data_IF_777459537222
#
_entry.id   IF_777459537222
#
_cell.length_a   1.000
_cell.length_b   1.000
_cell.length_c   1.000
_cell.angle_alpha   90.00
_cell.angle_beta   90.00
_cell.angle_gamma   90.00
#
_symmetry.space_group_name_H-M   'P 1'
#
loop_
_entity.id
_entity.type
_entity.pdbx_description
1 polymer ?
#
# COMPACT_ATOMS: atom_id res chain seq x y z
N UNK A 1 20.07 -16.24 -6.08
CA UNK A 1 20.70 -14.51 -5.28
C UNK A 1 19.94 -14.51 -3.67
N UNK A 2 19.12 -15.73 -3.37
CA UNK A 2 18.65 -15.98 -1.73
C UNK A 2 17.82 -14.72 -1.46
N UNK A 3 16.91 -13.71 -2.57
CA UNK A 3 16.56 -12.61 -2.23
C UNK A 3 14.70 -13.49 -2.40
N UNK A 4 14.12 -12.79 -1.82
CA UNK A 4 12.59 -13.44 -1.73
C UNK A 4 11.70 -12.19 -2.42
N UNK A 5 11.45 -13.36 -3.16
CA UNK A 5 10.26 -12.08 -4.12
C UNK A 5 9.02 -11.86 -4.15
N UNK A 6 8.12 -10.93 -3.68
CA UNK A 6 6.67 -10.62 -3.74
C UNK A 6 6.51 -10.27 -5.35
N UNK A 7 5.12 -10.60 -5.77
CA UNK A 7 4.45 -9.95 -6.49
C UNK A 7 3.18 -9.48 -6.06
N UNK A 8 3.11 -8.94 -6.55
CA UNK A 8 1.07 -8.09 -5.65
C UNK A 8 0.20 -7.77 -7.48
N UNK A 9 -1.03 -8.24 -7.56
CA UNK A 9 -1.79 -8.30 -8.59
C UNK A 9 -3.34 -8.66 -8.01
N UNK A 10 -3.94 -7.41 -8.71
CA UNK A 10 -5.61 -7.53 -9.20
C UNK A 10 -6.14 -9.38 -9.19
N UNK A 11 -5.03 -10.15 -9.69
CA UNK A 11 -5.71 -11.33 -10.36
C UNK A 11 -6.12 -11.49 -11.47
N UNK A 12 -6.98 -10.31 -12.46
CA UNK A 12 -7.29 -10.17 -13.85
C UNK A 12 -7.23 -11.31 -14.27
N UNK A 13 -5.87 -11.62 -14.78
CA UNK A 13 -5.65 -13.12 -15.47
C UNK A 13 -6.14 -14.17 -15.14
N UNK A 14 -6.31 -14.27 -13.83
CA UNK A 14 -7.05 -15.57 -13.57
C UNK A 14 -8.21 -15.83 -14.30
N UNK A 15 -8.78 -14.99 -15.14
CA UNK A 15 -10.23 -15.25 -15.82
C UNK A 15 -9.96 -16.86 -17.42
N UNK A 16 -8.58 -16.76 -17.44
CA UNK A 16 -9.04 -18.14 -18.40
C UNK A 16 -7.77 -19.02 -17.75
N UNK A 17 -7.82 -20.42 -17.30
CA UNK A 17 -7.59 -21.10 -16.68
C UNK A 17 -6.15 -21.88 -17.01
N UNK A 18 -5.94 -21.19 -18.99
CA UNK A 18 -4.57 -21.70 -19.55
C UNK A 18 -3.86 -20.66 -19.14
N UNK A 19 -4.19 -19.21 -19.08
CA UNK A 19 -2.92 -18.27 -18.35
C UNK A 19 -2.46 -18.71 -16.87
N UNK A 20 -3.57 -19.28 -16.13
CA UNK A 20 -3.25 -19.35 -14.76
C UNK A 20 -2.48 -20.02 -14.40
N UNK A 21 -2.49 -21.45 -15.38
CA UNK A 21 -1.35 -22.50 -15.60
C UNK A 21 0.18 -21.83 -16.00
N UNK A 22 0.12 -20.91 -17.06
CA UNK A 22 1.54 -20.41 -17.39
C UNK A 22 1.94 -19.48 -16.59
N UNK A 23 1.23 -18.77 -15.66
CA UNK A 23 1.84 -17.70 -15.06
C UNK A 23 2.36 -18.43 -13.33
N UNK A 24 1.59 -19.52 -13.06
CA UNK A 24 2.62 -19.73 -12.29
C UNK A 24 3.86 -20.78 -12.63
N UNK A 25 3.66 -21.37 -13.48
CA UNK A 25 4.71 -22.04 -14.34
C UNK A 25 5.62 -21.28 -14.43
N UNK A 26 5.57 -19.92 -15.22
CA UNK A 26 6.91 -18.92 -15.00
C UNK A 26 7.00 -18.47 -13.98
N UNK A 27 6.39 -18.09 -12.76
CA UNK A 27 6.86 -17.73 -11.63
C UNK A 27 7.47 -18.18 -11.10
N UNK A 28 7.46 -19.81 -10.43
CA UNK A 28 8.23 -20.81 -9.85
C UNK A 28 9.50 -20.85 -10.80
N UNK A 29 9.52 -20.81 -12.00
CA UNK A 29 10.77 -21.13 -12.62
C UNK A 29 11.41 -19.34 -12.64
N UNK A 30 11.11 -18.55 -11.99
CA UNK A 30 12.15 -17.28 -12.09
C UNK A 30 12.13 -17.20 -10.77
N UNK A 31 11.67 -18.31 -9.48
CA UNK A 31 11.86 -18.11 -7.99
C UNK A 31 11.38 -17.18 -7.30
N UNK A 32 9.80 -17.15 -8.43
CA UNK A 32 9.24 -16.03 -7.62
C UNK A 32 8.55 -16.83 -5.96
N UNK A 33 8.78 -16.40 -4.65
CA UNK A 33 8.26 -17.03 -3.55
C UNK A 33 6.65 -16.57 -2.64
N UNK A 34 6.45 -15.36 -3.45
CA UNK A 34 5.22 -14.56 -2.71
C UNK A 34 4.35 -14.37 -4.09
N UNK A 35 3.19 -14.48 -3.38
CA UNK A 35 2.43 -13.69 -4.54
C UNK A 35 0.95 -13.38 -3.67
N UNK A 36 0.71 -11.74 -3.73
CA UNK A 36 -0.56 -11.54 -3.14
C UNK A 36 -1.51 -10.76 -4.45
N UNK A 37 -2.97 -11.39 -3.58
CA UNK A 37 -3.74 -10.70 -4.54
C UNK A 37 -4.77 -10.16 -3.68
N UNK A 38 -5.00 -9.03 -4.83
CA UNK A 38 -5.73 -7.66 -4.06
C UNK A 38 -7.41 -7.97 -4.25
N UNK A 39 -8.48 -8.47 -3.70
CA UNK A 39 -9.69 -8.99 -3.95
C UNK A 39 -10.43 -8.49 -2.76
N UNK A 40 -11.28 -7.53 -2.97
CA UNK A 40 -12.34 -6.69 -2.00
C UNK A 40 -13.77 -6.54 -2.81
N UNK A 41 -14.55 -6.16 -1.81
CA UNK A 41 -15.72 -5.43 -2.27
C UNK A 41 -15.74 -4.37 -3.68
N UNK A 42 -14.44 -3.59 -3.56
CA UNK A 42 -14.26 -2.84 -4.29
C UNK A 42 -13.91 -3.31 -6.22
N UNK A 43 -13.29 -4.37 -6.19
CA UNK A 43 -11.92 -4.75 -6.93
C UNK A 43 -12.95 -5.68 -7.27
N UNK A 44 -14.56 -6.56 -6.78
CA UNK A 44 -15.06 -7.43 -7.23
C UNK A 44 -16.10 -6.51 -8.27
N UNK A 45 -16.38 -5.46 -8.45
CA UNK A 45 -17.04 -4.72 -9.27
C UNK A 45 -16.44 -4.99 -10.68
N UNK A 46 -14.96 -4.82 -10.46
CA UNK A 46 -14.81 -5.35 -11.84
C UNK A 46 -14.08 -6.99 -12.41
N UNK A 47 -13.86 -7.54 -11.41
CA UNK A 47 -12.99 -8.56 -11.44
C UNK A 47 -13.92 -9.90 -10.46
N UNK A 48 -14.01 -10.47 -11.69
CA UNK A 48 -14.81 -12.09 -11.28
C UNK A 48 -14.39 -12.68 -10.28
N UNK A 49 -15.06 -13.17 -9.08
CA UNK A 49 -14.50 -13.39 -7.81
C UNK A 49 -13.96 -15.11 -8.47
N UNK A 50 -14.58 -15.43 -9.01
CA UNK A 50 -14.26 -16.84 -10.41
C UNK A 50 -13.11 -16.65 -10.78
N UNK A 51 -12.31 -15.75 -11.29
CA UNK A 51 -11.06 -15.30 -11.82
C UNK A 51 -9.93 -15.66 -10.32
N UNK A 52 -10.44 -15.28 -9.05
CA UNK A 52 -9.35 -15.20 -7.92
C UNK A 52 -9.35 -17.04 -7.46
N UNK A 53 -10.44 -17.98 -7.65
CA UNK A 53 -10.87 -18.98 -7.66
C UNK A 53 -10.02 -19.65 -8.48
N UNK A 54 -9.94 -19.58 -9.56
CA UNK A 54 -9.10 -20.32 -10.58
C UNK A 54 -7.50 -20.42 -9.85
N UNK A 55 -7.10 -19.19 -9.34
CA UNK A 55 -5.53 -18.55 -8.84
C UNK A 55 -5.44 -19.35 -8.04
N UNK A 56 -6.39 -19.27 -6.62
CA UNK A 56 -5.85 -19.95 -5.31
C UNK A 56 -6.26 -21.84 -5.42
N UNK A 57 -6.89 -22.14 -6.28
CA UNK A 57 -7.17 -23.49 -6.81
C UNK A 57 -5.91 -24.08 -7.57
N UNK A 58 -4.86 -23.18 -8.94
CA UNK A 58 -4.30 -23.66 -9.33
C UNK A 58 -2.60 -23.81 -8.48
N UNK A 59 -2.67 -22.39 -7.33
CA UNK A 59 -1.63 -22.45 -6.97
C UNK A 59 -1.40 -23.82 -6.00
N UNK A 60 -2.16 -24.10 -5.18
CA UNK A 60 -2.22 -25.65 -4.44
C UNK A 60 -0.71 -26.55 -5.15
N UNK A 61 -0.92 -26.24 -6.63
CA UNK A 61 -0.37 -27.12 -7.31
C UNK A 61 1.94 -26.47 -6.98
N UNK A 62 1.99 -25.27 -6.56
CA UNK A 62 3.03 -24.23 -6.22
C UNK A 62 3.30 -24.38 -5.03
N UNK A 63 4.29 -25.32 -3.90
CA UNK A 63 3.36 -24.99 -2.91
C UNK A 63 4.68 -23.86 -2.46
N UNK A 64 6.22 -24.09 -3.44
CA UNK A 64 7.17 -23.08 -2.74
C UNK A 64 6.44 -21.41 -3.17
N UNK A 65 5.37 -21.12 -4.10
CA UNK A 65 4.77 -19.61 -3.88
C UNK A 65 3.47 -19.59 -2.57
N UNK A 66 3.84 -19.09 -1.88
CA UNK A 66 3.03 -18.59 -0.77
C UNK A 66 2.41 -17.37 -1.47
N UNK A 67 0.70 -18.20 -1.08
CA UNK A 67 -0.34 -16.96 -1.88
C UNK A 67 -0.99 -16.08 -0.43
N UNK A 68 -1.02 -15.30 -0.95
CA UNK A 68 -2.06 -14.13 0.11
C UNK A 68 -3.23 -13.13 -0.57
N UNK A 69 -4.60 -13.02 0.28
CA UNK A 69 -5.15 -12.72 -0.40
C UNK A 69 -5.45 -11.59 0.19
N UNK A 70 -5.48 -10.03 -0.07
CA UNK A 70 -5.35 -8.60 0.47
C UNK A 70 -6.83 -8.31 0.10
N UNK A 71 -7.83 -7.35 1.53
CA UNK A 71 -8.79 -7.33 1.51
C UNK A 71 -9.07 -5.56 1.96
N UNK A 72 -9.29 -4.87 1.09
CA UNK A 72 -9.53 -3.65 1.74
C UNK A 72 -10.95 -4.04 2.45
N UNK A 73 -10.83 -2.93 3.61
CA UNK A 73 -12.33 -2.74 4.46
C UNK A 73 -12.31 -1.32 4.46
N UNK A 74 -13.91 -1.17 4.60
CA UNK A 74 -14.06 0.17 4.97
C UNK A 74 -15.20 -0.06 6.43
N UNK A 75 -15.91 1.03 6.59
CA UNK A 75 -17.00 0.91 7.35
C UNK A 75 -18.35 0.28 7.16
N UNK A 76 -18.20 0.07 5.61
CA UNK A 76 -19.82 -0.61 5.40
C UNK A 76 -19.21 -1.93 4.83
N UNK A 77 -18.15 -1.93 4.28
CA UNK A 77 -17.21 -3.17 3.64
C UNK A 77 -16.40 -4.06 4.19
N UNK A 78 -16.67 -4.86 4.94
CA UNK A 78 -15.95 -6.21 6.24
C UNK A 78 -15.07 -6.95 5.53
N UNK A 79 -15.38 -7.39 3.91
CA UNK A 79 -14.77 -7.81 3.29
C UNK A 79 -15.08 -9.66 3.40
N UNK A 80 -16.19 -9.53 4.27
CA UNK A 80 -16.72 -11.20 4.93
C UNK A 80 -17.12 -11.73 3.50
N UNK A 81 -18.17 -10.89 2.94
CA UNK A 81 -18.80 -11.74 1.39
C UNK A 81 -18.06 -11.96 0.52
N UNK A 82 -16.59 -11.63 0.29
CA UNK A 82 -15.68 -12.27 -0.79
C UNK A 82 -15.12 -13.20 -0.24
N UNK A 83 -15.00 -13.40 1.45
CA UNK A 83 -14.38 -15.04 1.80
C UNK A 83 -15.64 -15.70 1.77
N UNK A 84 -16.63 -15.53 1.83
CA UNK A 84 -17.67 -16.45 1.52
C UNK A 84 -18.08 -17.04 -0.23
N UNK A 85 -17.51 -16.03 -0.28
CA UNK A 85 -18.22 -15.86 -2.17
C UNK A 85 -16.74 -17.20 -2.64
N UNK A 86 -15.38 -17.00 -2.31
CA UNK A 86 -14.61 -17.33 -2.35
C UNK A 86 -14.44 -19.15 -2.23
N UNK A 87 -15.25 -19.41 -1.27
CA UNK A 87 -15.60 -21.20 -0.83
C UNK A 87 -14.28 -21.33 -0.31
N UNK A 88 -14.70 -22.90 -0.84
CA UNK A 88 -13.45 -23.74 -0.68
C UNK A 88 -12.05 -23.39 -0.52
N UNK A 89 -12.50 -22.34 -1.97
CA UNK A 89 -10.58 -22.29 -2.78
C UNK A 89 -10.12 -21.36 -2.03
N UNK A 90 -10.18 -20.70 -0.73
CA UNK A 90 -9.63 -19.85 0.30
C UNK A 90 -9.05 -20.43 1.35
N UNK A 91 -9.53 -21.83 1.38
CA UNK A 91 -9.02 -22.50 2.73
C UNK A 91 -7.70 -22.97 2.27
N UNK A 92 -6.58 -22.40 3.62
CA UNK A 92 -5.31 -22.93 3.82
C UNK A 92 -4.84 -21.48 3.63
N UNK A 93 -5.51 -20.96 2.62
CA UNK A 93 -4.83 -19.63 2.13
C UNK A 93 -4.94 -18.16 3.62
N UNK A 94 -3.61 -17.24 3.78
CA UNK A 94 -4.08 -16.23 4.61
C UNK A 94 -4.54 -14.99 3.84
N UNK A 95 -4.92 -14.74 4.81
CA UNK A 95 -6.15 -13.46 4.43
C UNK A 95 -5.60 -12.38 5.29
N UNK A 96 -5.31 -10.95 4.39
CA UNK A 96 -4.88 -9.79 5.13
C UNK A 96 -5.90 -9.19 5.02
N UNK A 97 -6.33 -8.29 6.05
CA UNK A 97 -7.75 -7.58 5.78
C UNK A 97 -6.86 -6.05 6.50
N UNK A 98 -7.26 -4.86 5.54
CA UNK A 98 -6.23 -3.89 6.01
C UNK A 98 -7.37 -2.69 5.97
N UNK A 99 -7.31 -1.14 6.51
CA UNK A 99 -8.54 0.25 6.03
C UNK A 99 -8.25 0.46 4.68
N UNK A 100 -9.56 0.87 4.10
CA UNK A 100 -9.46 1.75 3.25
C UNK A 100 -8.80 2.79 3.71
N UNK A 101 -7.49 3.67 3.01
CA UNK A 101 -7.06 4.57 2.66
C UNK A 101 -7.58 5.81 1.59
N UNK A 102 -7.70 7.12 1.42
CA UNK A 102 -8.05 8.04 0.44
C UNK A 102 -6.81 8.48 -0.57
N UNK A 103 -6.45 7.34 -1.31
CA UNK A 103 -5.46 7.38 -2.39
C UNK A 103 -5.80 6.65 -3.68
N UNK A 104 -5.30 7.10 -4.86
CA UNK A 104 -5.48 6.80 -6.11
C UNK A 104 -7.12 6.71 -6.23
N UNK A 105 -7.95 5.64 -6.59
CA UNK A 105 -9.35 5.86 -7.19
C UNK A 105 -10.33 5.78 -5.66
N UNK A 106 -9.52 5.46 -4.60
CA UNK A 106 -10.28 5.30 -3.35
C UNK A 106 -10.70 6.55 -2.82
N UNK A 107 -9.88 8.33 -3.34
CA UNK A 107 -10.31 9.51 -3.79
C UNK A 107 -11.14 9.91 -3.63
N UNK A 108 -11.85 9.05 -4.77
CA UNK A 108 -13.50 9.44 -5.07
C UNK A 108 -14.50 8.68 -3.98
N UNK A 109 -14.03 7.74 -2.62
CA UNK A 109 -14.82 7.66 -2.36
C UNK A 109 -15.58 8.04 -1.12
N UNK A 110 -16.48 8.13 -0.89
CA UNK A 110 -17.26 9.49 0.44
C UNK A 110 -16.38 9.18 1.62
N UNK A 111 -15.96 9.87 2.04
CA UNK A 111 -15.59 10.34 3.73
C UNK A 111 -15.91 9.00 4.59
N UNK A 112 -17.13 9.40 4.85
CA UNK A 112 -17.75 8.29 5.99
C UNK A 112 -17.67 6.83 5.49
N UNK A 113 -17.79 6.03 4.25
CA UNK A 113 -16.52 5.05 4.14
C UNK A 113 -15.32 5.13 5.08
N UNK A 114 -14.27 5.47 5.39
CA UNK A 114 -13.38 5.28 6.05
C UNK A 114 -13.18 5.30 7.49
N UNK A 115 -12.80 3.95 7.94
CA UNK A 115 -12.52 3.94 9.64
C UNK A 115 -11.23 4.70 9.88
N UNK A 116 -12.13 5.63 10.67
CA UNK A 116 -10.77 6.76 11.46
C UNK A 116 -9.98 5.80 12.38
N UNK A 117 -8.94 5.43 12.37
CA UNK A 117 -8.23 4.77 13.39
C UNK A 117 -6.87 4.97 14.35
N UNK A 118 -6.49 6.28 13.72
CA UNK A 118 -5.84 7.28 14.15
C UNK A 118 -6.66 8.39 14.72
N UNK A 119 -6.03 8.99 15.54
CA UNK A 119 -6.64 10.30 16.10
C UNK A 119 -5.07 11.56 16.57
N UNK A 120 -5.30 12.55 16.54
CA UNK A 120 -4.59 13.73 17.10
C UNK A 120 -4.06 14.05 18.27
N UNK A 121 -5.44 13.26 19.71
CA UNK A 121 -5.57 13.38 20.66
C UNK A 121 -4.77 11.64 21.03
N UNK A 122 -4.41 10.68 20.39
CA UNK A 122 -3.02 9.99 20.58
C UNK A 122 -1.46 10.02 19.68
N UNK A 123 -0.85 11.02 19.96
CA UNK A 123 -0.22 11.50 19.20
C UNK A 123 0.88 10.47 19.24
N UNK A 124 1.68 9.77 20.62
CA UNK A 124 2.44 8.76 20.24
C UNK A 124 2.22 7.62 19.50
N UNK A 125 1.24 7.14 18.98
CA UNK A 125 0.49 6.64 17.46
C UNK A 125 1.05 6.64 16.47
N UNK A 126 1.12 8.54 16.02
CA UNK A 126 1.63 8.89 15.11
C UNK A 126 2.61 8.69 14.60
N UNK A 127 2.94 7.28 14.29
CA UNK A 127 4.48 6.65 13.95
C UNK A 127 4.59 6.24 11.78
N UNK A 128 5.60 6.57 11.36
CA UNK A 128 5.78 5.70 10.56
C UNK A 128 6.17 4.55 10.67
N UNK A 129 5.54 3.75 10.31
CA UNK A 129 5.96 1.91 10.49
C UNK A 129 7.37 1.69 9.74
N UNK A 130 7.41 2.12 8.82
CA UNK A 130 8.76 2.15 8.10
C UNK A 130 9.19 2.58 6.68
N UNK A 131 10.69 2.67 6.85
CA UNK A 131 10.83 3.27 5.17
C UNK A 131 11.41 2.42 4.67
N UNK A 132 11.45 2.27 3.23
CA UNK A 132 12.21 1.02 2.28
C UNK A 132 12.28 1.74 0.79
N UNK A 133 12.75 2.10 0.20
CA UNK A 133 12.93 3.16 -1.24
C UNK A 133 12.52 1.92 -2.36
N UNK A 134 11.54 2.86 -2.61
CA UNK A 134 10.67 2.26 -3.84
C UNK A 134 10.98 2.62 -5.22
N UNK A 135 11.66 2.42 -6.28
CA UNK A 135 12.16 2.49 -7.26
C UNK A 135 10.85 2.63 -8.19
N UNK A 136 9.94 4.00 -8.68
CA UNK A 136 8.46 4.22 -9.24
C UNK A 136 9.32 3.94 -10.82
N UNK A 137 7.77 3.82 -12.02
CA UNK A 137 8.08 3.18 -12.98
C UNK A 137 8.45 4.86 -13.63
N UNK A 138 8.16 6.05 -13.33
CA UNK A 138 8.07 7.50 -13.40
C UNK A 138 9.71 7.73 -13.35
N UNK A 139 10.85 6.93 -13.28
CA UNK A 139 11.96 7.43 -12.44
C UNK A 139 12.55 7.75 -11.45
N UNK A 140 11.54 8.25 -10.42
CA UNK A 140 11.39 9.27 -9.09
C UNK A 140 11.52 7.68 -8.39
N UNK A 141 12.35 8.05 -7.02
CA UNK A 141 12.91 7.22 -6.01
C UNK A 141 12.13 7.43 -4.47
N UNK A 142 11.46 7.02 -3.93
CA UNK A 142 10.40 7.51 -3.09
C UNK A 142 11.17 6.67 -1.48
N UNK A 143 11.15 7.23 -0.23
CA UNK A 143 10.61 6.36 0.91
C UNK A 143 9.99 5.49 1.59
N UNK A 144 9.15 4.93 0.53
CA UNK A 144 8.56 4.10 1.45
C UNK A 144 7.32 3.22 0.15
N UNK A 145 6.67 2.30 0.22
CA UNK A 145 6.02 2.25 -0.87
C UNK A 145 4.31 2.42 -0.98
N UNK A 146 3.99 3.26 0.77
CA UNK A 146 2.33 3.71 0.70
C UNK A 146 2.16 4.24 -0.75
N UNK A 147 0.89 4.25 -1.38
CA UNK A 147 0.62 4.69 -2.64
C UNK A 147 0.49 6.50 -2.26
N UNK A 148 0.13 7.06 -0.99
CA UNK A 148 0.23 8.36 -0.12
C UNK A 148 1.67 8.84 -0.44
N UNK A 149 2.80 8.39 -0.96
CA UNK A 149 3.58 8.84 -0.91
C UNK A 149 3.70 9.76 -2.25
N UNK A 150 3.10 8.98 -3.31
CA UNK A 150 3.67 9.73 -4.85
C UNK A 150 2.64 10.62 -4.75
N UNK A 151 1.91 11.29 -3.77
CA UNK A 151 1.43 12.52 -3.92
C UNK A 151 2.11 13.77 -3.40
N UNK A 152 3.27 13.67 -2.42
CA UNK A 152 4.06 13.96 -1.66
C UNK A 152 5.44 14.71 -2.49
N UNK A 153 5.77 15.79 -1.90
CA UNK A 153 7.33 16.22 -2.18
C UNK A 153 8.33 15.10 -1.94
N UNK A 154 8.09 14.19 -1.05
CA UNK A 154 9.18 13.08 -0.61
C UNK A 154 9.66 12.42 -1.56
N UNK A 155 10.36 12.67 -2.57
CA UNK A 155 11.96 12.21 -3.53
C UNK A 155 12.76 12.19 -3.29
N UNK A 156 13.31 10.61 -3.13
CA UNK A 156 15.09 10.37 -2.88
C UNK A 156 16.26 10.81 -3.40
N UNK A 157 15.22 11.26 -5.14
CA UNK A 157 16.68 10.71 -6.04
C UNK A 157 16.47 12.39 -6.67
N UNK A 158 18.11 12.97 -6.94
CA UNK A 158 18.32 13.89 -7.79
C UNK A 158 17.98 13.77 -9.38
N UNK A 159 18.54 12.73 -9.97
CA UNK A 159 18.63 12.12 -11.07
C UNK A 159 17.30 10.86 -10.92
N UNK A 160 17.02 10.35 -12.63
CA UNK A 160 16.24 9.69 -13.23
C UNK A 160 17.17 8.54 -12.60
N UNK A 161 16.54 7.53 -12.17
CA UNK A 161 17.22 5.98 -11.99
C UNK A 161 18.55 6.23 -11.15
N UNK A 162 18.47 6.79 -10.28
CA UNK A 162 19.37 7.13 -9.18
C UNK A 162 19.97 5.20 -8.59
N UNK A 163 21.20 5.29 -8.28
CA UNK A 163 21.79 3.71 -8.18
C UNK A 163 21.17 3.46 -6.63
N UNK A 164 21.02 2.39 -6.54
CA UNK A 164 20.55 1.89 -5.06
C UNK A 164 21.37 2.14 -4.23
N UNK A 165 22.88 2.54 -3.55
CA UNK A 165 24.02 2.81 -2.58
C UNK A 165 23.74 4.53 -2.56
N UNK A 166 23.27 4.85 -3.68
CA UNK A 166 23.53 6.32 -3.45
C UNK A 166 21.65 6.64 -2.59
N UNK A 167 21.01 5.98 -3.38
CA UNK A 167 19.62 5.75 -2.54
C UNK A 167 19.79 5.62 -0.85
N UNK A 168 20.05 4.64 -0.72
CA UNK A 168 20.24 4.51 0.90
C UNK A 168 21.09 5.89 1.80
N UNK A 169 22.09 5.57 1.11
CA UNK A 169 22.81 6.73 1.34
C UNK A 169 22.21 8.01 1.99
N UNK A 170 21.47 8.95 0.90
CA UNK A 170 20.32 9.92 1.07
C UNK A 170 19.07 9.56 1.41
N UNK A 171 18.78 8.59 1.70
CA UNK A 171 17.74 8.46 2.66
C UNK A 171 18.11 7.88 4.14
N UNK A 172 19.16 7.93 4.74
CA UNK A 172 19.66 7.57 5.94
C UNK A 172 20.24 8.89 6.47
N UNK A 173 20.85 10.15 5.36
CA UNK A 173 21.05 11.39 5.99
C UNK A 173 20.08 12.33 5.58
N UNK A 174 18.90 11.83 5.42
CA UNK A 174 17.60 13.10 5.03
C UNK A 174 17.24 12.99 6.74
N UNK A 175 17.34 14.43 7.16
CA UNK A 175 16.67 15.07 8.09
C UNK A 175 15.27 15.15 8.47
N UNK A 176 14.79 15.36 7.92
CA UNK A 176 13.18 14.87 7.34
C UNK A 176 12.85 13.53 8.04
N UNK A 177 13.37 12.55 7.30
CA UNK A 177 13.27 11.21 7.61
C UNK A 177 13.54 10.51 8.88
N UNK A 178 14.61 11.37 8.91
CA UNK A 178 15.48 11.15 10.23
C UNK A 178 14.26 11.53 11.58
N UNK A 179 13.75 12.78 11.40
CA UNK A 179 12.40 13.18 12.19
C UNK A 179 11.29 12.41 12.39
N UNK A 180 11.08 11.83 10.86
CA UNK A 180 9.87 11.23 10.93
C UNK A 180 9.78 9.72 11.81
N UNK A 181 10.85 8.92 11.87
CA UNK A 181 11.54 7.70 12.35
C UNK A 181 11.64 8.52 13.90
N UNK A 182 12.19 9.16 14.25
CA UNK A 182 12.34 8.97 16.16
C UNK A 182 10.87 10.12 16.36
N UNK A 183 10.70 11.05 16.08
CA UNK A 183 9.71 11.69 17.01
C UNK A 183 8.03 11.83 16.01
N UNK A 184 7.99 10.80 15.32
CA UNK A 184 6.65 10.60 14.39
C UNK A 184 6.46 12.34 13.77
N UNK A 185 5.05 11.97 13.27
CA UNK A 185 4.46 12.82 12.87
C UNK A 185 3.56 14.12 14.14
N UNK A 186 3.95 13.65 14.89
CA UNK A 186 3.33 14.80 16.20
C UNK A 186 4.32 15.97 16.28
N UNK A 187 5.74 15.43 15.91
CA UNK A 187 6.67 16.90 16.05
C UNK A 187 6.07 17.72 14.80
N UNK A 188 5.79 17.31 13.66
CA UNK A 188 5.45 18.31 12.34
C UNK A 188 3.98 18.41 12.83
N UNK A 189 3.30 18.59 13.03
CA UNK A 189 1.71 18.54 13.43
C UNK A 189 1.65 19.67 14.38
N UNK A 190 2.76 19.83 15.74
CA UNK A 190 2.96 20.79 16.45
C UNK A 190 3.28 21.99 15.46
N UNK A 191 4.83 22.52 14.79
CA UNK A 191 5.25 22.85 13.87
C UNK A 191 4.00 23.58 13.36
N UNK A 192 3.06 22.72 12.71
CA UNK A 192 2.27 23.25 11.78
C UNK A 192 1.14 23.97 12.23
N UNK A 193 0.24 23.43 13.26
CA UNK A 193 -0.13 23.94 13.98
C UNK A 193 -0.36 25.45 14.99
N UNK A 194 1.48 25.54 15.39
CA UNK A 194 2.05 26.89 16.04
C UNK A 194 2.51 28.05 14.98
N UNK A 195 2.63 27.68 13.85
CA UNK A 195 3.51 28.70 13.03
C UNK A 195 2.25 28.74 11.81
N UNK A 196 2.12 30.67 11.73
CA UNK A 196 1.40 30.99 11.20
C UNK A 196 1.35 30.96 9.55
N UNK A 197 2.86 30.62 9.02
CA UNK A 197 3.35 30.42 7.97
C UNK A 197 2.18 29.24 6.91
N UNK A 198 2.03 28.27 8.07
CA UNK A 198 1.58 27.12 7.73
C UNK A 198 0.29 26.91 7.76
N UNK A 199 -0.63 27.86 7.76
CA UNK A 199 -1.74 28.35 8.01
C UNK A 199 -2.47 27.38 6.91
N UNK A 200 -1.81 27.44 5.76
CA UNK A 200 -2.21 26.29 4.85
C UNK A 200 -2.82 25.28 4.66
N UNK A 201 -1.75 24.86 5.43
CA UNK A 201 -2.25 23.38 5.50
C UNK A 201 -3.29 22.71 6.33
N UNK A 202 -4.10 22.33 6.16
CA UNK A 202 -5.13 21.77 6.80
C UNK A 202 -4.87 20.15 7.41
N UNK A 203 -4.88 19.87 8.99
CA UNK A 203 -4.82 19.04 9.33
C UNK A 203 -6.06 18.01 10.02
N UNK A 204 -6.67 16.98 9.83
CA UNK A 204 -7.49 16.68 10.04
C UNK A 204 -7.41 16.41 11.23
N UNK A 205 -8.78 15.81 12.31
CA UNK A 205 -8.76 15.53 13.57
C UNK A 205 -8.22 13.79 13.53
N UNK A 206 -8.79 13.15 12.33
CA UNK A 206 -8.70 11.53 12.64
C UNK A 206 -8.76 11.37 11.30
N UNK A 207 -7.74 10.31 11.49
CA UNK A 207 -7.49 9.48 9.95
C UNK A 207 -7.73 7.94 9.91
N UNK A 208 -7.49 7.48 8.64
CA UNK A 208 -7.73 6.27 8.68
C UNK A 208 -6.55 5.13 8.57
N UNK A 209 -5.37 6.30 8.10
CA UNK A 209 -4.28 6.06 8.18
C UNK A 209 -3.14 6.59 8.70
N UNK A 210 -2.00 6.63 9.33
CA UNK A 210 -0.59 7.15 9.22
C UNK A 210 0.24 7.75 7.98
N UNK A 211 -0.35 6.82 6.95
CA UNK A 211 0.14 7.42 5.79
C UNK A 211 -0.66 8.81 5.00
N UNK A 212 -2.04 8.67 5.27
CA UNK A 212 -2.97 9.98 5.22
C UNK A 212 -2.13 11.46 6.11
N UNK A 213 -2.05 10.97 7.40
CA UNK A 213 -1.49 12.01 8.00
C UNK A 213 0.09 12.36 7.28
N UNK A 214 0.46 11.80 6.29
CA UNK A 214 2.37 11.73 5.60
C UNK A 214 1.64 12.74 4.65
N UNK A 215 0.51 12.29 3.67
CA UNK A 215 0.15 12.88 3.08
C UNK A 215 -0.16 14.56 2.67
N UNK A 216 -1.04 14.48 4.29
CA UNK A 216 -1.81 15.74 4.25
C UNK A 216 -0.10 17.02 4.61
N UNK A 217 0.40 16.29 5.30
CA UNK A 217 1.76 17.52 5.81
C UNK A 217 2.95 17.74 4.71
N UNK A 218 2.90 16.72 4.12
CA UNK A 218 3.77 16.51 2.68
C UNK A 218 3.59 16.96 1.23
N UNK A 219 2.12 17.19 1.34
CA UNK A 219 1.08 17.39 -0.35
C UNK A 219 1.95 18.02 -1.21
N UNK A 220 2.61 18.03 -2.44
CA UNK A 220 2.64 18.54 -3.30
C UNK A 220 1.70 19.60 -3.65
N UNK A 221 1.92 20.70 -3.33
CA UNK A 221 1.23 21.64 -4.37
C UNK A 221 1.06 21.44 -6.12
N UNK A 222 0.06 21.18 -6.36
CA UNK A 222 -0.09 21.24 -7.73
C UNK A 222 -0.12 22.59 -7.87
N UNK A 223 1.21 23.41 -8.67
CA UNK A 223 1.00 24.76 -9.00
C UNK A 223 0.14 24.79 -10.03
N UNK A 224 -0.83 24.20 -10.48
CA UNK A 224 -1.90 24.71 -11.71
C UNK A 224 -1.93 25.96 -12.42
#
# INVERSE_FOLDING_TARGET
>A
SGKISTLISNGFWGREIETVKKYFLDMNRMGVTNLSISHDDFHSKFIKTDYIRNILIESRKYPDIQITVNIAVSKNSTGDKIIHDLGEAILGIPVTKFPLIPVGEAKNINDDEFQNIYSLSHPNQLKCPGFEPVYHFNGNVYPCCSPAIFDTALILNDELYQDFDKTITKMNSNLLLYIMRREGFSWFINIVSNNNEFSHIKINKEFSSICSICRQLFKTENNI
#
